data_IF_764772399468
#
_entry.id   IF_764772399468
#
_cell.length_a   1.000
_cell.length_b   1.000
_cell.length_c   1.000
_cell.angle_alpha   90.00
_cell.angle_beta   90.00
_cell.angle_gamma   90.00
#
_symmetry.space_group_name_H-M   'P 1'
#
loop_
_entity.id
_entity.type
_entity.pdbx_description
1 polymer ?
#
# COMPACT_ATOMS: atom_id res chain seq x y z
N UNK A 1 0.93 -11.97 10.26
CA UNK A 1 0.49 -11.77 8.97
C UNK A 1 1.20 -10.60 8.02
N UNK A 2 1.02 -10.33 7.37
CA UNK A 2 1.31 -9.48 6.12
C UNK A 2 0.70 -7.97 6.12
N UNK A 3 1.27 -6.92 6.24
CA UNK A 3 0.45 -5.27 6.10
C UNK A 3 1.38 -4.84 5.52
N UNK A 4 0.28 -4.16 4.63
CA UNK A 4 1.47 -3.38 3.33
C UNK A 4 1.09 -1.48 3.74
N UNK A 5 2.10 -1.19 4.19
CA UNK A 5 2.58 0.23 4.33
C UNK A 5 2.80 1.48 2.85
N UNK A 6 1.76 2.52 2.79
CA UNK A 6 2.36 3.46 1.95
C UNK A 6 3.36 4.49 2.83
N UNK A 7 4.53 4.42 2.51
CA UNK A 7 5.55 5.74 3.31
C UNK A 7 6.83 6.40 2.67
N UNK A 8 6.70 7.28 3.06
CA UNK A 8 7.57 8.33 2.52
C UNK A 8 8.55 8.89 3.73
N UNK A 9 9.92 8.13 3.50
CA UNK A 9 11.24 8.48 4.02
C UNK A 9 10.60 7.11 5.47
N UNK A 10 10.22 8.08 6.82
CA UNK A 10 9.65 6.99 7.92
C UNK A 10 8.60 7.81 8.33
N UNK A 11 7.19 8.16 7.46
CA UNK A 11 6.08 8.45 7.69
C UNK A 11 5.10 7.59 7.15
N UNK A 12 4.16 7.67 7.25
CA UNK A 12 3.42 7.00 6.60
C UNK A 12 2.36 8.00 5.78
N UNK A 13 2.28 7.68 4.55
CA UNK A 13 1.73 8.57 3.13
C UNK A 13 0.54 7.91 2.85
N UNK A 14 -0.73 8.85 1.73
CA UNK A 14 -0.88 8.31 1.26
C UNK A 14 -0.81 7.03 0.06
N UNK A 15 -1.75 6.52 -0.56
CA UNK A 15 -1.13 5.40 -1.57
C UNK A 15 -1.46 5.79 -2.64
N UNK A 16 -1.51 7.17 -3.11
CA UNK A 16 -1.45 7.78 -4.49
C UNK A 16 0.07 8.96 -4.48
N UNK A 17 0.83 8.89 -3.35
CA UNK A 17 1.45 10.09 -2.93
C UNK A 17 2.47 9.47 -2.27
N UNK A 18 2.59 8.05 -1.59
CA UNK A 18 3.87 7.77 -0.88
C UNK A 18 4.76 7.17 -1.87
N UNK A 19 6.36 7.79 -1.50
CA UNK A 19 7.24 6.96 -2.42
C UNK A 19 7.77 5.70 -2.53
N UNK A 20 7.11 4.65 -1.54
CA UNK A 20 7.73 3.41 -1.27
C UNK A 20 6.17 2.69 -0.62
N UNK A 21 6.47 1.41 -0.99
CA UNK A 21 5.05 0.52 -0.79
C UNK A 21 6.53 -0.53 0.78
N UNK A 22 6.21 -0.25 1.74
CA UNK A 22 6.94 -1.32 2.27
C UNK A 22 5.85 -2.73 3.25
N UNK A 23 6.37 -3.77 2.69
CA UNK A 23 5.36 -5.06 3.31
C UNK A 23 5.94 -5.35 5.11
N UNK A 24 5.33 -5.19 5.44
CA UNK A 24 5.60 -6.14 7.38
C UNK A 24 4.97 -7.71 6.95
N UNK A 25 6.19 -8.60 7.98
CA UNK A 25 5.30 -9.54 8.38
C UNK A 25 5.55 -9.23 9.83
N UNK A 26 3.98 -9.19 10.37
CA UNK A 26 3.76 -9.24 11.55
C UNK A 26 4.31 -10.41 12.82
N UNK A 27 4.15 -11.43 12.56
CA UNK A 27 4.91 -12.57 13.66
C UNK A 27 6.07 -13.14 12.88
N UNK A 28 6.67 -13.67 14.11
CA UNK A 28 6.36 -13.50 15.66
C UNK A 28 6.53 -11.69 16.20
N UNK A 29 7.17 -11.21 15.51
CA UNK A 29 7.38 -9.66 15.81
C UNK A 29 7.04 -9.04 14.62
N UNK A 30 7.02 -7.63 14.35
CA UNK A 30 6.72 -6.77 12.96
C UNK A 30 8.12 -7.01 12.27
N UNK A 31 8.12 -7.15 10.93
CA UNK A 31 10.16 -7.15 10.45
C UNK A 31 9.45 -6.91 8.50
N UNK A 32 10.48 -5.87 8.64
CA UNK A 32 10.51 -5.82 7.10
C UNK A 32 10.58 -6.76 5.85
N UNK A 33 9.76 -7.64 5.28
CA UNK A 33 10.00 -8.61 3.84
C UNK A 33 10.18 -7.92 2.87
N UNK A 34 9.51 -7.17 2.00
CA UNK A 34 10.07 -6.33 0.90
C UNK A 34 9.71 -4.91 1.04
N UNK A 35 9.99 -3.79 0.28
CA UNK A 35 10.30 -2.25 0.24
C UNK A 35 10.75 -2.17 -1.21
N UNK A 36 9.00 -1.58 -2.08
CA UNK A 36 9.53 -1.58 -3.35
C UNK A 36 9.03 -0.42 -3.59
N UNK A 37 9.64 0.31 -4.72
CA UNK A 37 8.88 2.06 -5.56
C UNK A 37 7.31 1.83 -5.98
N UNK A 38 6.36 2.94 -5.45
CA UNK A 38 5.27 3.23 -5.58
C UNK A 38 4.95 3.47 -6.43
N UNK A 39 4.07 2.02 -7.27
CA UNK A 39 3.41 2.29 -8.79
C UNK A 39 2.74 3.15 -8.71
N UNK A 40 2.17 3.72 -8.00
CA UNK A 40 1.08 5.04 -8.03
C UNK A 40 2.36 6.37 -8.76
N UNK A 41 3.31 6.40 -8.96
CA UNK A 41 4.36 7.48 -8.76
C UNK A 41 4.49 7.36 -10.75
N UNK A 42 4.20 6.38 -11.10
CA UNK A 42 4.10 5.84 -12.48
C UNK A 42 3.16 5.59 -13.63
N UNK A 43 1.78 5.94 -12.40
CA UNK A 43 0.72 5.77 -12.69
C UNK A 43 0.08 7.22 -13.72
N UNK A 44 -0.60 7.31 -15.26
CA UNK A 44 -1.53 8.11 -15.37
C UNK A 44 -2.31 9.14 -14.43
N UNK A 45 -3.25 7.85 -14.24
CA UNK A 45 -4.36 8.41 -13.10
C UNK A 45 -4.47 6.72 -12.01
N UNK A 46 -5.39 7.49 -11.46
CA UNK A 46 -6.03 6.62 -9.94
C UNK A 46 -4.72 5.69 -9.55
N UNK A 47 -3.91 6.63 -9.17
CA UNK A 47 -2.63 6.16 -8.62
C UNK A 47 -2.30 5.13 -7.06
N UNK A 48 -3.42 5.24 -6.54
CA UNK A 48 -3.68 4.62 -5.45
C UNK A 48 -4.69 3.55 -5.72
N UNK A 49 -5.25 3.07 -6.85
CA UNK A 49 -5.61 1.93 -6.83
C UNK A 49 -4.68 1.00 -7.56
N UNK A 50 -3.76 1.56 -8.07
CA UNK A 50 -2.23 1.27 -8.30
C UNK A 50 -1.54 0.62 -7.21
N UNK A 51 -1.28 1.23 -6.32
CA UNK A 51 -0.53 1.05 -5.21
C UNK A 51 -1.34 -0.28 -4.06
N UNK A 52 -3.19 -0.18 -3.94
CA UNK A 52 -3.36 -1.32 -3.45
C UNK A 52 -3.21 -2.28 -4.43
N UNK A 53 -3.48 -2.54 -5.47
CA UNK A 53 -3.52 -3.90 -6.55
C UNK A 53 -2.26 -5.00 -6.26
N UNK A 54 -1.43 -3.72 -6.44
CA UNK A 54 0.62 -4.23 -6.16
C UNK A 54 0.68 -4.93 -4.82
N UNK A 55 0.04 -4.19 -4.00
CA UNK A 55 0.06 -4.83 -2.55
C UNK A 55 -0.76 -6.23 -2.40
N UNK A 56 -2.36 -6.38 -2.96
CA UNK A 56 -2.90 -7.28 -2.82
C UNK A 56 -2.50 -8.39 -3.51
N UNK A 57 -1.45 -8.29 -5.01
CA UNK A 57 -1.06 -9.07 -5.64
C UNK A 57 0.56 -9.89 -4.88
N UNK A 58 0.74 -9.26 -3.45
CA UNK A 58 1.81 -9.71 -2.49
C UNK A 58 0.87 -10.53 -1.39
N UNK A 59 -0.28 -10.98 -1.54
CA UNK A 59 -1.16 -11.75 -0.16
C UNK A 59 -1.02 -10.48 1.23
N UNK A 60 -0.87 -9.41 0.76
CA UNK A 60 -1.19 -8.65 2.14
C UNK A 60 -2.76 -8.43 2.30
N UNK A 61 -2.65 -8.64 3.51
CA UNK A 61 -4.35 -8.87 4.19
C UNK A 61 -4.55 -7.25 4.77
N UNK A 62 -3.91 -6.41 5.16
CA UNK A 62 -4.34 -5.21 5.42
C UNK A 62 -3.38 -3.78 4.78
N UNK A 63 -3.63 -2.51 5.44
CA UNK A 63 -3.40 -1.89 4.38
C UNK A 63 -3.07 -0.49 5.21
N UNK A 64 -1.88 0.28 5.45
CA UNK A 64 -1.88 1.53 6.61
C UNK A 64 -1.26 2.36 5.39
N UNK A 65 -2.58 3.61 5.45
CA UNK A 65 -2.27 5.17 4.63
C UNK A 65 -2.70 5.54 5.72
N UNK A 66 -2.41 7.17 4.96
CA UNK A 66 -2.47 8.62 5.55
C UNK A 66 -4.10 9.29 5.45
N UNK A 67 -4.78 8.55 4.15
CA UNK A 67 -5.87 9.15 3.16
C UNK A 67 -6.32 7.38 2.34
N UNK A 68 -7.40 7.79 2.38
CA UNK A 68 -8.00 6.82 1.13
C UNK A 68 -9.09 7.53 0.38
N UNK A 69 -9.14 7.69 -0.93
CA UNK A 69 -11.05 8.17 -1.41
C UNK A 69 -11.26 7.15 -1.62
N UNK A 70 -12.89 7.37 -2.41
CA UNK A 70 -13.91 6.75 -2.37
C UNK A 70 -13.90 5.93 -2.96
N UNK A 71 -13.16 5.87 -3.81
CA UNK A 71 -12.62 4.89 -5.52
C UNK A 71 -11.63 3.43 -4.91
N UNK A 72 -11.31 3.97 -3.58
CA UNK A 72 -10.56 2.56 -2.54
C UNK A 72 -10.79 1.96 -2.50
N UNK A 73 -12.09 2.37 -1.75
CA UNK A 73 -13.53 2.02 -0.64
C UNK A 73 -13.90 0.98 -1.78
N UNK A 74 -14.57 1.48 -2.78
CA UNK A 74 -14.88 0.55 -3.87
C UNK A 74 -14.48 -0.36 -4.78
N UNK A 75 -13.05 -0.13 -4.96
CA UNK A 75 -12.14 -1.51 -5.24
C UNK A 75 -12.39 -2.31 -3.90
N UNK A 76 -11.56 -2.26 -2.93
CA UNK A 76 -11.47 -3.26 -2.24
C UNK A 76 -13.16 -3.99 -1.90
N UNK A 77 -14.16 -3.25 -2.42
CA UNK A 77 -15.57 -3.84 -1.59
C UNK A 77 -15.51 -5.50 -2.94
N UNK A 78 -15.10 -4.71 -4.14
CA UNK A 78 -15.42 -5.44 -5.29
C UNK A 78 -14.41 -6.72 -5.46
N UNK A 79 -13.87 -7.03 -4.64
CA UNK A 79 -12.67 -8.23 -4.25
C UNK A 79 -12.90 -9.41 -3.50
#
# INVERSE_FOLDING_TARGET
MRIAVAATSDFVDGPGEGSSVIIFETEPSPNIIEQYENPALKASAAGGIWMIRSAMDRGVKALIVSEAGPPAFTFLEGV
#
